data_IF_393606168050
#
_entry.id   IF_393606168050
#
_cell.length_a   1.000
_cell.length_b   1.000
_cell.length_c   1.000
_cell.angle_alpha   90.00
_cell.angle_beta   90.00
_cell.angle_gamma   90.00
#
_symmetry.space_group_name_H-M   'P 1'
#
loop_
_entity.id
_entity.type
_entity.pdbx_description
1 polymer ?
#
# COMPACT_ATOMS: atom_id res chain seq x y z
N UNK A 1 -5.94 4.63 -28.32
CA UNK A 1 -4.72 4.78 -28.60
C UNK A 1 -3.84 5.50 -27.45
N UNK A 2 -2.89 4.84 -26.07
CA UNK A 2 -2.68 5.29 -25.20
C UNK A 2 -1.39 6.30 -25.25
N UNK A 3 -0.79 6.86 -23.83
CA UNK A 3 0.16 7.84 -24.18
C UNK A 3 1.44 7.17 -24.25
N UNK A 4 1.43 5.51 -24.64
CA UNK A 4 2.53 4.27 -24.62
C UNK A 4 2.41 4.55 -26.02
N UNK A 5 1.17 4.35 -26.68
CA UNK A 5 1.25 4.17 -28.06
C UNK A 5 1.67 4.94 -29.00
N UNK A 6 1.01 6.38 -29.02
CA UNK A 6 1.61 7.83 -29.41
C UNK A 6 3.36 7.59 -28.81
N UNK A 7 4.12 7.33 -27.81
CA UNK A 7 5.36 7.36 -27.85
C UNK A 7 5.70 6.43 -28.60
N UNK A 8 5.06 5.04 -28.80
CA UNK A 8 6.10 3.77 -29.67
C UNK A 8 6.18 4.24 -31.38
N UNK A 9 4.50 5.02 -31.91
CA UNK A 9 4.75 5.50 -32.73
C UNK A 9 5.62 6.68 -33.31
N UNK A 10 6.12 7.09 -32.79
CA UNK A 10 7.18 7.93 -32.56
C UNK A 10 8.44 7.34 -33.33
N UNK A 11 9.03 6.41 -33.33
CA UNK A 11 10.15 5.97 -33.87
C UNK A 11 9.92 4.66 -34.77
N UNK A 12 10.97 4.29 -35.57
CA UNK A 12 11.36 3.77 -37.02
C UNK A 12 10.77 2.07 -36.56
N UNK A 13 9.86 2.02 -37.85
CA UNK A 13 8.97 0.49 -37.89
C UNK A 13 9.93 -0.57 -36.89
N UNK A 14 11.33 -0.72 -37.19
CA UNK A 14 11.76 -2.05 -36.57
C UNK A 14 12.05 -1.55 -34.34
N UNK A 15 12.21 -0.37 -34.40
CA UNK A 15 12.38 -0.26 -32.98
C UNK A 15 10.86 -0.10 -32.46
N UNK A 16 9.61 0.42 -33.53
CA UNK A 16 8.45 0.29 -33.00
C UNK A 16 7.97 -1.27 -32.68
N UNK A 17 8.31 -2.20 -33.69
CA UNK A 17 8.16 -3.74 -33.19
C UNK A 17 8.94 -4.14 -31.76
N UNK A 18 10.05 -3.80 -31.77
CA UNK A 18 10.44 -4.14 -30.78
C UNK A 18 10.50 -3.84 -29.20
N UNK A 19 9.96 -2.81 -29.24
CA UNK A 19 9.01 -2.00 -28.20
C UNK A 19 7.66 -2.60 -27.57
N UNK A 20 7.29 -2.84 -28.75
CA UNK A 20 6.09 -3.71 -28.45
C UNK A 20 5.99 -5.12 -28.29
N UNK A 21 7.32 -5.76 -28.44
CA UNK A 21 7.47 -6.97 -27.95
C UNK A 21 7.69 -6.93 -26.60
N UNK A 22 8.62 -6.17 -26.21
CA UNK A 22 9.04 -5.84 -24.78
C UNK A 22 8.09 -5.67 -24.04
N UNK A 23 6.87 -4.20 -24.33
CA UNK A 23 6.01 -4.12 -23.74
C UNK A 23 4.89 -5.24 -23.51
N UNK A 24 4.73 -6.31 -24.34
CA UNK A 24 3.37 -7.16 -24.74
C UNK A 24 4.27 -8.45 -23.41
N UNK A 25 5.82 -8.64 -23.27
CA UNK A 25 6.55 -9.36 -22.44
C UNK A 25 6.14 -9.05 -20.95
N UNK A 26 6.40 -7.71 -20.92
CA UNK A 26 6.28 -6.91 -19.96
C UNK A 26 4.38 -7.26 -19.25
N UNK A 27 3.39 -6.83 -19.90
CA UNK A 27 2.33 -6.83 -19.76
C UNK A 27 1.48 -8.48 -19.38
N UNK A 28 2.19 -9.46 -19.99
CA UNK A 28 2.15 -11.12 -19.83
C UNK A 28 2.70 -11.00 -18.78
N UNK A 29 4.17 -10.68 -17.98
CA UNK A 29 4.66 -11.17 -16.38
C UNK A 29 3.85 -10.18 -15.42
N UNK A 30 3.55 -9.45 -16.12
CA UNK A 30 2.87 -8.57 -14.60
C UNK A 30 1.33 -7.75 -15.05
N UNK A 31 0.51 -8.81 -15.15
CA UNK A 31 -1.01 -8.49 -15.43
C UNK A 31 -1.69 -7.46 -15.27
N UNK A 32 -1.34 -7.04 -13.81
CA UNK A 32 -1.97 -6.31 -12.72
C UNK A 32 -0.82 -4.85 -12.91
N UNK A 33 -0.10 -4.75 -13.30
CA UNK A 33 0.91 -3.70 -13.47
C UNK A 33 -0.12 -2.33 -14.62
N UNK A 34 0.13 -1.15 -14.11
CA UNK A 34 -0.86 -0.13 -14.95
C UNK A 34 0.43 0.48 -15.45
N UNK A 35 0.23 0.91 -16.97
CA UNK A 35 0.66 1.80 -17.50
C UNK A 35 1.03 3.21 -17.28
N UNK A 36 1.64 3.80 -17.52
CA UNK A 36 2.04 5.21 -17.68
C UNK A 36 2.92 6.00 -18.26
N UNK A 37 3.25 6.59 -18.74
CA UNK A 37 4.46 7.47 -18.86
C UNK A 37 5.00 8.34 -18.12
N UNK A 38 6.50 7.83 -17.73
CA UNK A 38 7.55 8.26 -16.28
C UNK A 38 8.81 8.89 -16.77
N UNK A 39 9.21 10.04 -16.65
CA UNK A 39 10.18 10.74 -17.00
C UNK A 39 10.44 10.49 -18.10
N UNK A 40 8.80 10.89 -19.31
CA UNK A 40 9.23 10.80 -20.30
C UNK A 40 9.32 9.59 -21.62
N UNK A 41 9.29 8.08 -20.78
CA UNK A 41 9.62 7.05 -21.09
C UNK A 41 8.53 6.18 -20.79
N UNK A 42 8.19 4.99 -21.41
CA UNK A 42 6.93 4.38 -20.59
C UNK A 42 7.64 3.45 -19.79
N UNK A 43 6.19 3.67 -18.74
CA UNK A 43 6.69 3.01 -17.39
C UNK A 43 5.43 1.80 -16.65
N UNK A 44 5.54 0.60 -16.59
CA UNK A 44 4.65 -0.04 -15.56
C UNK A 44 4.77 0.40 -14.08
N UNK A 45 3.86 0.45 -13.42
CA UNK A 45 3.77 0.68 -12.26
C UNK A 45 2.78 -0.70 -11.68
N UNK A 46 3.51 -1.30 -10.06
CA UNK A 46 2.55 -1.96 -9.12
C UNK A 46 3.27 -1.56 -7.82
N UNK A 47 2.56 -1.18 -6.93
CA UNK A 47 3.12 -0.90 -5.76
C UNK A 47 4.18 -0.01 -5.87
N UNK A 48 4.22 1.21 -6.95
CA UNK A 48 5.59 1.86 -7.20
C UNK A 48 5.96 1.73 -8.49
N UNK A 49 7.02 2.04 -8.97
CA UNK A 49 7.94 1.62 -9.71
C UNK A 49 7.93 0.42 -10.48
N UNK A 50 7.62 -0.44 -10.90
CA UNK A 50 7.76 -1.82 -11.91
C UNK A 50 9.06 -1.89 -12.38
N UNK A 51 9.27 -1.42 -13.56
CA UNK A 51 9.89 -1.76 -14.83
C UNK A 51 9.70 -0.06 -15.84
N UNK A 52 10.90 0.20 -16.41
CA UNK A 52 10.83 1.00 -17.44
C UNK A 52 11.08 0.72 -18.67
N UNK A 53 10.91 1.49 -19.79
CA UNK A 53 11.45 0.65 -21.50
C UNK A 53 11.54 1.71 -22.47
N UNK A 54 12.56 2.18 -23.04
CA UNK A 54 13.09 3.15 -23.94
C UNK A 54 13.86 2.59 -25.31
N UNK A 55 12.72 3.58 -26.32
CA UNK A 55 13.52 3.09 -27.76
C UNK A 55 14.54 4.35 -28.13
N UNK A 56 16.32 3.85 -28.67
CA UNK A 56 17.11 4.64 -28.99
C UNK A 56 17.31 4.11 -30.44
N UNK A 57 18.39 4.96 -30.94
CA UNK A 57 18.34 4.36 -32.52
C UNK A 57 19.16 3.37 -32.70
N UNK A 58 20.02 2.63 -31.71
CA UNK A 58 21.01 1.56 -31.41
C UNK A 58 20.39 0.21 -30.72
N UNK A 59 19.33 0.72 -29.97
CA UNK A 59 19.25 0.04 -28.69
C UNK A 59 17.80 0.09 -28.37
N UNK A 60 17.09 -0.60 -27.47
CA UNK A 60 15.71 -0.33 -26.34
C UNK A 60 17.03 -0.81 -25.21
N UNK A 61 16.32 0.74 -24.36
CA UNK A 61 16.68 0.47 -23.20
C UNK A 61 16.08 -0.47 -22.24
N UNK A 62 16.21 -1.05 -21.28
CA UNK A 62 14.95 -1.32 -20.26
C UNK A 62 15.74 -1.32 -18.75
N UNK A 63 14.96 -0.61 -17.71
CA UNK A 63 15.28 -0.09 -16.60
C UNK A 63 14.47 -0.79 -15.63
N UNK A 64 15.16 -1.56 -14.78
CA UNK A 64 14.33 -2.67 -13.92
C UNK A 64 14.99 -1.99 -12.47
N UNK A 65 15.76 -1.33 -12.29
CA UNK A 65 15.95 -1.28 -11.17
C UNK A 65 17.35 -1.66 -11.17
N UNK A 66 18.06 -0.96 -9.72
CA UNK A 66 19.16 -1.43 -8.94
C UNK A 66 19.49 -3.72 -8.79
N UNK A 67 18.11 -3.49 -7.99
CA UNK A 67 18.16 -5.10 -7.56
C UNK A 67 17.93 -6.08 -8.70
N UNK A 68 17.10 -5.03 -9.98
CA UNK A 68 16.57 -6.43 -11.40
C UNK A 68 17.94 -6.25 -11.82
N UNK A 69 18.39 -5.21 -11.91
CA UNK A 69 19.94 -5.68 -12.48
C UNK A 69 21.32 -6.13 -12.38
N UNK A 70 21.18 -6.63 -10.38
CA UNK A 70 21.90 -6.87 -9.30
C UNK A 70 21.87 -8.67 -9.77
N UNK A 71 20.63 -8.75 -9.31
CA UNK A 71 19.73 -9.94 -9.28
C UNK A 71 20.14 -11.00 -10.72
N UNK A 72 19.86 -10.11 -11.35
CA UNK A 72 20.35 -10.61 -13.33
C UNK A 72 21.85 -10.84 -13.95
N UNK A 73 22.73 -10.45 -13.18
CA UNK A 73 24.16 -9.86 -13.47
C UNK A 73 24.60 -10.20 -14.39
N UNK A 74 24.79 -12.05 -14.11
CA UNK A 74 25.59 -13.03 -15.12
C UNK A 74 24.60 -12.83 -16.41
N UNK A 75 23.50 -13.59 -16.20
CA UNK A 75 22.76 -13.17 -17.78
C UNK A 75 22.73 -12.02 -18.46
N UNK A 76 22.53 -10.60 -17.48
CA UNK A 76 23.14 -9.17 -18.69
C UNK A 76 24.29 -9.22 -18.97
N UNK A 77 25.28 -9.52 -18.35
CA UNK A 77 26.75 -9.09 -18.55
C UNK A 77 26.72 -9.32 -20.30
N UNK A 78 26.49 -9.66 -21.15
CA UNK A 78 26.69 -9.77 -22.30
C UNK A 78 26.16 -8.69 -22.84
N UNK A 79 24.99 -7.98 -22.50
CA UNK A 79 24.92 -6.74 -22.85
C UNK A 79 25.19 -5.13 -22.15
N UNK A 80 25.82 -4.24 -22.72
CA UNK A 80 26.02 -2.79 -21.99
C UNK A 80 24.85 -2.87 -21.12
N UNK A 81 25.34 -2.06 -20.19
CA UNK A 81 24.43 -1.23 -19.06
C UNK A 81 25.19 -0.85 -18.18
N UNK A 82 24.47 -0.07 -16.97
CA UNK A 82 24.59 0.41 -15.71
C UNK A 82 23.88 -0.45 -14.24
N UNK A 83 24.04 0.28 -13.16
CA UNK A 83 23.80 -0.61 -12.43
C UNK A 83 22.16 -0.20 -12.14
N UNK A 84 21.23 0.10 -13.02
CA UNK A 84 19.84 -0.16 -12.82
C UNK A 84 19.27 -0.07 -14.23
N UNK A 85 19.94 -0.08 -15.45
CA UNK A 85 19.11 -0.91 -16.53
C UNK A 85 20.42 -1.49 -17.33
N UNK A 86 19.69 -1.83 -18.73
CA UNK A 86 20.53 -2.39 -19.79
C UNK A 86 20.09 -2.57 -20.85
N UNK A 87 20.52 -2.45 -21.79
CA UNK A 87 20.43 -1.97 -23.61
C UNK A 87 20.51 -3.26 -24.46
N UNK A 88 19.62 -3.69 -24.79
CA UNK A 88 19.45 -4.72 -26.24
C UNK A 88 19.59 -4.11 -26.90
N UNK A 89 20.34 -4.57 -28.09
CA UNK A 89 20.61 -3.70 -29.44
C UNK A 89 19.67 -4.10 -30.51
N UNK A 90 19.25 -3.17 -31.89
CA UNK A 90 18.28 -3.00 -32.56
C UNK A 90 19.70 -4.10 -33.68
N UNK A 91 18.55 -5.10 -33.95
CA UNK A 91 18.60 -6.06 -34.88
C UNK A 91 19.38 -7.47 -34.49
N UNK A 92 19.81 -7.53 -32.90
CA UNK A 92 19.43 -8.71 -32.47
C UNK A 92 18.17 -9.15 -31.77
N UNK A 93 17.74 -10.34 -31.86
CA UNK A 93 16.53 -10.91 -30.95
C UNK A 93 16.24 -10.84 -29.52
N UNK A 94 15.28 -9.84 -28.82
CA UNK A 94 15.36 -9.67 -27.76
C UNK A 94 15.04 -10.46 -26.50
N UNK A 95 15.96 -10.62 -25.71
CA UNK A 95 16.06 -12.31 -24.21
C UNK A 95 14.70 -11.61 -23.71
N UNK A 96 13.69 -12.58 -24.12
CA UNK A 96 11.99 -11.78 -23.86
C UNK A 96 11.82 -13.05 -22.47
N UNK A 97 12.61 -14.26 -22.52
CA UNK A 97 12.66 -15.04 -21.32
C UNK A 97 13.12 -14.67 -20.41
N UNK A 98 13.95 -14.14 -20.33
CA UNK A 98 15.16 -13.43 -19.42
C UNK A 98 14.35 -11.82 -18.74
N UNK A 99 13.69 -10.71 -19.70
CA UNK A 99 12.49 -9.96 -19.16
C UNK A 99 11.96 -10.38 -18.63
N UNK A 100 11.00 -11.69 -19.14
CA UNK A 100 9.81 -12.58 -18.25
C UNK A 100 10.85 -12.37 -16.69
N UNK A 101 11.71 -13.40 -16.53
CA UNK A 101 12.47 -13.58 -15.12
C UNK A 101 12.52 -12.07 -14.43
N UNK A 102 13.16 -11.17 -14.95
CA UNK A 102 13.95 -10.62 -14.04
C UNK A 102 12.21 -9.04 -13.62
N UNK A 103 11.04 -9.15 -14.67
CA UNK A 103 9.61 -8.71 -14.57
C UNK A 103 8.87 -9.24 -13.51
N UNK A 104 8.91 -10.88 -13.16
CA UNK A 104 8.49 -11.38 -12.14
C UNK A 104 8.96 -10.94 -10.62
N UNK A 105 10.51 -11.28 -10.97
CA UNK A 105 11.04 -10.66 -9.53
C UNK A 105 10.77 -9.63 -9.21
N UNK A 106 10.67 -8.58 -10.05
CA UNK A 106 10.02 -7.22 -9.60
C UNK A 106 8.89 -7.00 -9.25
N UNK A 107 7.93 -7.84 -9.51
CA UNK A 107 6.66 -8.00 -8.94
C UNK A 107 6.97 -8.27 -7.76
N UNK A 108 7.18 -9.38 -7.61
CA UNK A 108 7.56 -10.02 -6.18
C UNK A 108 8.23 -8.80 -5.08
N UNK A 109 9.38 -8.45 -5.32
CA UNK A 109 9.72 -7.18 -4.94
C UNK A 109 9.06 -5.92 -4.22
N UNK A 110 8.31 -5.46 -5.25
CA UNK A 110 7.11 -4.75 -4.89
C UNK A 110 5.83 -4.84 -3.78
N UNK A 111 5.87 -6.18 -4.28
CA UNK A 111 4.76 -6.95 -3.01
C UNK A 111 5.18 -6.64 -2.17
N UNK A 112 6.36 -7.48 -1.91
CA UNK A 112 7.25 -7.54 -0.41
C UNK A 112 7.63 -6.29 -0.12
N UNK A 113 7.79 -5.00 -0.70
CA UNK A 113 7.78 -3.71 -0.16
C UNK A 113 6.72 -3.12 0.39
N UNK A 114 5.83 -3.39 -0.05
CA UNK A 114 4.28 -2.71 -0.04
C UNK A 114 3.50 -3.63 1.29
N UNK A 115 3.78 -4.70 0.95
CA UNK A 115 3.23 -5.50 2.69
C UNK A 115 4.58 -5.56 3.93
N UNK A 116 5.53 -4.95 3.66
CA UNK A 116 6.53 -4.03 4.55
C UNK A 116 6.47 -2.94 5.13
N UNK A 117 5.47 -2.14 4.51
CA UNK A 117 5.47 -0.55 4.91
C UNK A 117 4.40 -0.65 5.17
N UNK A 118 3.29 -1.62 5.84
CA UNK A 118 2.30 -2.09 6.83
C UNK A 118 2.88 -2.65 7.72
N UNK A 119 3.61 -3.16 7.88
CA UNK A 119 4.68 -4.14 9.30
C UNK A 119 5.18 -3.05 10.04
N UNK A 120 4.51 -2.68 11.69
CA UNK A 120 4.70 -2.27 12.49
C UNK A 120 4.85 -2.88 13.91
N UNK A 121 5.93 -2.27 14.07
CA UNK A 121 6.14 -3.33 15.99
C UNK A 121 5.99 -2.42 17.13
N UNK A 122 5.16 -2.50 18.06
CA UNK A 122 4.81 -1.57 18.89
C UNK A 122 5.63 -1.34 20.38
N UNK A 123 5.73 -0.97 21.32
CA UNK A 123 6.66 -0.83 22.53
C UNK A 123 6.35 -1.88 23.53
N UNK A 124 5.81 -2.92 22.97
CA UNK A 124 5.06 -4.24 23.96
C UNK A 124 5.87 -5.31 22.80
N UNK A 125 6.69 -5.03 21.71
CA UNK A 125 6.89 -6.12 20.98
C UNK A 125 5.80 -6.80 20.11
N UNK A 126 4.55 -6.44 20.48
CA UNK A 126 3.48 -6.77 19.22
C UNK A 126 3.74 -6.44 17.42
N UNK A 127 3.87 -7.54 16.81
CA UNK A 127 4.50 -7.42 15.25
C UNK A 127 2.92 -7.42 14.47
N UNK A 128 2.68 -6.41 14.06
CA UNK A 128 1.19 -6.33 13.34
C UNK A 128 1.37 -4.94 11.99
N UNK A 129 0.29 -5.45 11.34
CA UNK A 129 0.35 -5.09 10.10
C UNK A 129 -0.83 -3.55 9.98
N UNK A 130 -0.87 -2.46 9.86
CA UNK A 130 -1.81 -1.15 9.82
C UNK A 130 -1.27 -0.29 8.88
N UNK A 131 -2.03 -0.10 8.05
CA UNK A 131 -2.46 0.96 6.85
C UNK A 131 -2.55 2.07 7.14
N UNK A 132 -3.71 2.44 8.10
CA UNK A 132 -3.59 3.73 8.98
C UNK A 132 -2.79 4.26 9.98
N UNK A 133 -2.24 5.77 10.00
CA UNK A 133 -1.58 6.54 10.53
C UNK A 133 -1.53 6.24 12.20
N UNK A 134 -3.00 6.15 12.83
CA UNK A 134 -2.88 5.55 13.79
C UNK A 134 -1.58 4.91 14.83
N UNK A 135 -1.19 5.62 15.65
CA UNK A 135 0.20 4.50 16.04
C UNK A 135 -0.63 3.52 17.14
N UNK A 136 -1.89 3.54 17.35
CA UNK A 136 -2.09 2.28 18.46
C UNK A 136 -1.81 1.14 17.68
N UNK A 137 -1.57 -0.02 18.72
CA UNK A 137 -1.29 -1.00 18.80
C UNK A 137 -2.32 -2.03 18.79
N UNK A 138 -3.19 -3.27 17.74
CA UNK A 138 -4.40 -3.64 17.93
C UNK A 138 -4.09 -4.99 18.79
N UNK A 139 -3.26 -5.41 18.98
CA UNK A 139 -3.30 -6.53 20.04
C UNK A 139 -2.96 -5.92 21.40
N UNK A 140 -2.52 -4.72 21.41
CA UNK A 140 -2.56 -3.84 22.99
C UNK A 140 -4.13 -3.62 22.82
N UNK A 141 -4.56 -3.07 22.02
CA UNK A 141 -5.99 -2.55 22.30
C UNK A 141 -6.68 -3.22 22.85
N UNK A 142 -6.64 -4.65 21.92
CA UNK A 142 -7.50 -6.17 22.85
C UNK A 142 -7.04 -6.42 24.21
N UNK A 143 -5.62 -6.35 24.28
CA UNK A 143 -5.54 -6.86 25.67
C UNK A 143 -6.03 -5.68 26.56
N UNK A 144 -5.82 -4.24 26.87
CA UNK A 144 -6.39 -3.78 27.52
C UNK A 144 -7.73 -3.52 27.49
N UNK A 145 -8.74 -3.91 26.18
CA UNK A 145 -9.62 -3.79 26.37
C UNK A 145 -10.94 -5.06 27.94
N UNK A 146 -11.53 -3.98 28.50
CA UNK A 146 -12.66 -4.93 29.95
C UNK A 146 -13.12 -5.92 29.61
N UNK A 147 -12.67 -6.92 29.79
CA UNK A 147 -13.71 -8.30 30.10
C UNK A 147 -15.41 -7.47 30.27
N UNK A 148 -15.51 -7.12 31.23
CA UNK A 148 -16.53 -6.91 31.90
C UNK A 148 -17.19 -5.09 32.01
N UNK A 149 -18.22 -4.69 32.26
CA UNK A 149 -18.70 -3.63 32.08
C UNK A 149 -18.93 -2.74 30.87
N UNK A 150 -19.74 -1.32 31.11
CA UNK A 150 -20.51 -1.02 30.13
C UNK A 150 -19.34 -0.16 29.02
N UNK A 151 -17.43 -0.35 29.28
CA UNK A 151 -16.62 0.21 28.43
C UNK A 151 -16.66 -1.19 27.44
N UNK A 152 -16.68 -2.56 27.95
CA UNK A 152 -16.53 -3.76 27.06
C UNK A 152 -17.09 -3.74 26.23
N UNK A 153 -18.44 -3.44 26.04
CA UNK A 153 -19.59 -2.79 25.15
C UNK A 153 -19.21 -2.09 23.90
N UNK A 154 -18.31 -1.35 24.30
CA UNK A 154 -17.57 -0.28 23.25
C UNK A 154 -16.89 -0.83 22.27
N UNK A 155 -16.87 -0.18 21.28
CA UNK A 155 -15.73 -0.46 20.26
C UNK A 155 -14.61 0.34 20.98
N UNK A 156 -13.12 0.11 20.28
CA UNK A 156 -12.14 0.75 20.88
C UNK A 156 -11.64 2.30 20.54
N UNK A 157 -12.25 2.84 19.30
CA UNK A 157 -12.75 4.45 19.36
C UNK A 157 -13.24 4.67 20.46
N UNK A 158 -14.57 4.60 20.37
CA UNK A 158 -15.44 5.23 21.58
C UNK A 158 -15.26 4.79 23.08
N UNK A 159 -14.64 3.57 23.60
CA UNK A 159 -13.88 3.05 24.65
C UNK A 159 -12.50 4.29 25.01
N UNK A 160 -12.13 3.79 24.16
CA UNK A 160 -10.55 5.89 24.50
C UNK A 160 -10.73 6.68 24.53
N UNK A 161 -11.76 7.50 23.94
CA UNK A 161 -12.42 8.40 23.91
C UNK A 161 -13.26 8.62 25.18
N UNK A 162 -14.11 8.15 25.84
CA UNK A 162 -14.28 8.23 27.64
C UNK A 162 -13.07 8.28 28.27
N UNK A 163 -11.93 6.92 28.09
CA UNK A 163 -11.00 6.94 28.77
C UNK A 163 -10.03 7.97 29.10
N UNK A 164 -9.32 8.86 28.22
CA UNK A 164 -9.01 9.83 27.66
C UNK A 164 -10.01 11.08 28.71
N UNK A 165 -11.27 11.00 28.24
CA UNK A 165 -12.01 12.10 28.94
C UNK A 165 -12.01 12.21 30.89
N UNK A 166 -11.37 10.80 30.90
CA UNK A 166 -11.70 10.03 32.74
C UNK A 166 -12.71 9.86 32.62
N UNK A 167 -13.57 9.43 31.86
CA UNK A 167 -14.69 8.81 32.23
C UNK A 167 -14.16 7.13 32.55
N UNK A 168 -14.67 6.58 33.23
CA UNK A 168 -14.20 5.20 33.70
C UNK A 168 -15.34 4.42 34.20
N UNK A 169 -16.32 5.36 35.11
CA UNK A 169 -18.00 4.95 35.79
C UNK A 169 -18.89 5.49 34.68
N UNK A 170 -19.94 4.55 35.27
CA UNK A 170 -21.42 4.89 34.76
C UNK A 170 -21.69 6.58 35.61
N UNK A 171 -21.38 6.82 36.51
CA UNK A 171 -21.44 7.78 37.21
C UNK A 171 -20.64 9.02 36.81
N UNK A 172 -19.67 8.83 36.45
CA UNK A 172 -18.99 9.93 36.10
C UNK A 172 -19.48 10.39 34.32
N UNK A 173 -19.93 8.69 33.62
CA UNK A 173 -20.68 9.17 32.19
C UNK A 173 -22.15 10.16 32.17
N UNK A 174 -22.67 10.02 33.59
CA UNK A 174 -24.33 10.42 33.73
C UNK A 174 -23.94 12.22 34.36
N UNK A 175 -22.59 12.10 34.74
CA UNK A 175 -22.21 14.06 35.04
C UNK A 175 -22.34 14.32 33.76
N UNK A 176 -22.04 13.50 32.81
CA UNK A 176 -21.92 14.85 30.87
C UNK A 176 -23.07 14.24 30.18
N UNK A 177 -23.05 15.83 29.71
CA UNK A 177 -24.64 15.57 28.59
C UNK A 177 -24.10 14.58 27.16
N UNK A 178 -25.07 13.86 26.23
CA UNK A 178 -25.43 13.71 25.60
C UNK A 178 -23.96 14.15 24.45
N UNK A 179 -24.50 15.66 24.21
CA UNK A 179 -23.67 16.16 23.44
C UNK A 179 -22.38 16.50 23.52
N UNK A 180 -22.23 16.56 24.73
CA UNK A 180 -20.35 16.83 25.24
C UNK A 180 -19.82 15.04 24.88
N UNK A 181 -20.62 14.04 25.17
CA UNK A 181 -20.03 12.92 24.26
C UNK A 181 -20.14 12.34 22.91
N UNK A 182 -21.29 13.02 22.27
CA UNK A 182 -21.30 13.16 20.89
C UNK A 182 -19.92 14.00 20.12
N UNK A 183 -19.34 15.04 21.13
CA UNK A 183 -18.36 15.56 20.58
C UNK A 183 -17.20 14.61 20.48
N UNK A 184 -16.77 13.68 21.09
CA UNK A 184 -15.52 13.06 21.16
C UNK A 184 -15.43 12.20 20.44
N UNK A 185 -14.24 12.31 19.15
CA UNK A 185 -13.65 11.58 17.97
C UNK A 185 -13.49 9.86 18.44
N UNK A 186 -14.38 9.12 17.66
CA UNK A 186 -14.88 7.76 17.88
C UNK A 186 -16.39 7.81 18.67
N UNK A 187 -17.28 8.80 18.88
CA UNK A 187 -17.88 8.35 19.11
C UNK A 187 -19.29 9.07 17.91
N UNK A 188 -20.03 7.94 18.41
CA UNK A 188 -21.34 7.99 16.72
C UNK A 188 -22.41 6.98 17.31
N UNK A 189 -23.79 6.31 16.30
CA UNK A 189 -24.64 6.19 16.43
C UNK A 189 -24.61 4.38 16.66
N UNK A 190 -23.28 3.58 16.92
CA UNK A 190 -23.63 2.50 17.39
C UNK A 190 -22.93 2.44 18.93
N UNK A 191 -22.79 3.71 19.24
CA UNK A 191 -22.02 3.64 20.53
C UNK A 191 -23.06 4.20 21.53
N UNK A 192 -23.84 5.60 21.21
CA UNK A 192 -24.77 5.64 22.31
C UNK A 192 -25.71 5.06 22.45
N UNK A 193 -26.34 4.34 21.80
CA UNK A 193 -27.53 3.27 22.48
C UNK A 193 -26.97 2.52 23.70
N UNK A 194 -25.53 1.72 23.16
CA UNK A 194 -24.72 1.23 24.19
C UNK A 194 -25.11 1.90 25.46
N UNK A 195 -24.45 3.18 25.55
CA UNK A 195 -24.59 3.89 27.02
C UNK A 195 -25.55 4.30 27.39
N UNK A 196 -26.64 4.29 26.45
CA UNK A 196 -27.90 4.82 27.19
C UNK A 196 -28.33 3.82 27.85
N UNK A 197 -28.45 2.20 27.23
CA UNK A 197 -29.08 1.24 27.69
C UNK A 197 -27.70 0.95 29.32
N UNK A 198 -26.44 1.23 29.04
CA UNK A 198 -25.94 0.76 30.38
C UNK A 198 -26.05 1.79 31.62
N UNK A 199 -26.67 3.12 31.24
CA UNK A 199 -26.98 3.88 32.17
C UNK A 199 -28.27 3.77 32.95
N UNK A 200 -29.27 3.58 31.96
CA UNK A 200 -30.79 2.71 32.57
C UNK A 200 -30.70 1.56 33.18
N UNK A 201 -29.52 0.32 32.82
CA UNK A 201 -29.08 -0.65 33.71
C UNK A 201 -29.19 -0.22 34.99
N UNK A 202 -28.47 1.13 35.56
CA UNK A 202 -28.35 1.65 36.95
C UNK A 202 -28.97 2.46 37.18
N UNK A 203 -30.20 2.82 36.45
CA UNK A 203 -31.24 3.65 36.90
C UNK A 203 -30.81 4.99 36.53
N UNK A 204 -29.40 5.67 35.78
CA UNK A 204 -28.79 6.62 35.70
C UNK A 204 -29.43 6.91 34.35
N UNK A 205 -28.94 8.33 34.02
CA UNK A 205 -29.49 9.10 32.81
C UNK A 205 -28.27 10.24 32.71
N UNK A 206 -27.91 10.55 31.26
CA UNK A 206 -26.57 11.53 31.35
C UNK A 206 -27.77 12.96 31.69
N UNK A 207 -26.66 13.85 32.25
CA UNK A 207 -26.88 15.14 32.49
C UNK A 207 -27.51 15.74 31.52
N UNK A 208 -28.83 16.42 31.71
CA UNK A 208 -29.89 17.19 30.87
C UNK A 208 -29.39 18.12 30.73
N UNK A 209 -28.81 19.03 29.32
CA UNK A 209 -28.29 19.97 29.01
C UNK A 209 -28.72 21.23 29.59
#
# INVERSE_FOLDING_TARGET
MNAIDQYIAAFPKETQRLLEQIRATIRKAAPHAEEKIGYGIPTLTLEGNLVHFAGYKNHIGFYPGAAGIATFKKELSVYKGAKGSVQFPVGKPLPLALVTKIVKFRVEQNLEKAARKNLRTCRKGHTYYKSSDCPTCPVCEQERKPKDGFLALLSAPARRALENKGIATLKQLAACSEAEILKLHGMGPASLPKLHSALKGEGLSFKKA
#
